data_IF_626587513518
#
_entry.id   IF_626587513518
#
_cell.length_a   1.000
_cell.length_b   1.000
_cell.length_c   1.000
_cell.angle_alpha   90.00
_cell.angle_beta   90.00
_cell.angle_gamma   90.00
#
_symmetry.space_group_name_H-M   'P 1'
#
loop_
_entity.id
_entity.type
_entity.pdbx_description
1 polymer ?
#
# COMPACT_ATOMS: atom_id res chain seq x y z
N UNK A 1 23.92 18.78 -18.57
CA UNK A 1 24.70 19.81 -18.34
C UNK A 1 24.64 20.48 -19.56
N UNK A 2 24.97 19.95 -20.85
CA UNK A 2 24.98 20.98 -21.99
C UNK A 2 23.98 21.31 -22.59
N UNK A 3 22.75 21.21 -22.59
CA UNK A 3 21.76 21.57 -22.94
C UNK A 3 21.27 23.34 -21.93
N UNK A 4 21.32 22.78 -20.23
CA UNK A 4 21.56 23.57 -19.76
C UNK A 4 22.35 25.17 -20.00
N UNK A 5 23.69 24.70 -20.24
CA UNK A 5 24.67 25.74 -20.24
C UNK A 5 24.32 26.52 -21.28
N UNK A 6 24.40 25.72 -22.67
CA UNK A 6 23.52 26.38 -23.97
C UNK A 6 22.22 27.60 -23.85
N UNK A 7 21.03 26.95 -23.23
CA UNK A 7 20.11 27.39 -22.70
C UNK A 7 20.61 28.56 -21.90
N UNK A 8 21.17 28.76 -20.46
CA UNK A 8 21.69 29.63 -19.68
C UNK A 8 22.62 30.90 -21.14
N UNK A 9 23.64 30.48 -21.54
CA UNK A 9 24.43 30.96 -22.44
C UNK A 9 23.77 31.65 -23.59
N UNK A 10 22.29 30.91 -23.67
CA UNK A 10 21.62 31.68 -25.19
C UNK A 10 21.00 33.28 -24.45
N UNK A 11 20.25 32.62 -22.82
CA UNK A 11 19.62 33.85 -22.35
C UNK A 11 20.56 34.43 -21.83
N UNK A 12 21.64 34.42 -21.13
CA UNK A 12 22.55 35.86 -21.14
C UNK A 12 22.78 36.63 -22.24
N UNK A 13 23.33 35.76 -23.36
CA UNK A 13 23.45 36.73 -24.31
C UNK A 13 22.11 37.62 -25.20
N UNK A 14 21.25 37.03 -24.65
CA UNK A 14 19.85 37.47 -25.21
C UNK A 14 19.98 38.99 -24.12
N UNK A 15 20.29 38.75 -22.95
CA UNK A 15 20.00 39.67 -21.90
C UNK A 15 21.46 40.37 -22.03
N UNK A 16 22.19 40.63 -22.88
CA UNK A 16 23.52 41.45 -22.64
C UNK A 16 23.19 42.44 -24.36
N UNK A 17 22.07 41.49 -24.89
CA UNK A 17 21.66 42.57 -26.33
C UNK A 17 20.77 43.57 -26.01
N UNK A 18 20.15 43.81 -25.17
CA UNK A 18 19.06 44.51 -24.66
C UNK A 18 19.20 45.30 -23.82
N UNK A 19 18.01 46.27 -24.13
CA UNK A 19 18.40 47.67 -23.03
C UNK A 19 17.71 47.35 -21.59
N UNK A 20 17.86 47.62 -20.83
CA UNK A 20 18.16 47.18 -19.50
C UNK A 20 16.25 47.39 -18.79
N UNK A 21 15.51 48.18 -19.82
CA UNK A 21 14.10 48.66 -19.85
C UNK A 21 13.39 47.17 -20.17
N UNK A 22 13.93 46.36 -21.18
CA UNK A 22 12.82 45.37 -21.95
C UNK A 22 13.14 44.20 -21.06
N UNK A 23 14.42 44.05 -20.75
CA UNK A 23 14.87 43.03 -19.17
C UNK A 23 13.89 42.67 -18.52
N UNK A 24 13.26 43.82 -17.67
CA UNK A 24 12.29 43.81 -16.65
C UNK A 24 10.67 43.42 -17.28
N UNK A 25 10.75 43.73 -18.25
CA UNK A 25 8.94 43.37 -19.35
C UNK A 25 9.10 41.80 -19.45
N UNK A 26 10.28 41.24 -19.99
CA UNK A 26 10.78 40.32 -20.97
C UNK A 26 10.90 39.61 -19.74
N UNK A 27 11.49 39.32 -18.57
CA UNK A 27 11.40 38.71 -17.26
C UNK A 27 10.34 38.70 -16.43
N UNK A 28 9.22 39.16 -16.36
CA UNK A 28 8.01 39.50 -15.67
C UNK A 28 7.53 38.57 -16.94
N UNK A 29 7.17 38.38 -18.11
CA UNK A 29 6.33 37.49 -19.25
C UNK A 29 6.78 35.98 -19.19
N UNK A 30 7.89 35.78 -19.05
CA UNK A 30 8.67 34.48 -18.44
C UNK A 30 8.09 34.08 -17.57
N UNK A 31 8.21 34.80 -16.13
CA UNK A 31 7.90 34.73 -14.97
C UNK A 31 6.14 34.10 -14.62
N UNK A 32 5.14 35.00 -15.49
CA UNK A 32 4.36 34.72 -15.49
C UNK A 32 3.67 33.92 -16.63
N UNK A 33 4.77 32.98 -17.48
CA UNK A 33 4.25 31.62 -18.15
C UNK A 33 4.70 30.59 -17.71
N UNK A 34 5.91 30.94 -16.57
CA UNK A 34 6.25 29.40 -15.84
C UNK A 34 4.83 29.55 -14.76
N UNK A 35 4.42 30.31 -14.18
CA UNK A 35 3.25 30.48 -13.53
C UNK A 35 2.26 29.68 -14.03
N UNK A 36 1.75 29.58 -15.55
CA UNK A 36 0.67 29.43 -16.14
C UNK A 36 1.01 28.02 -16.51
N UNK A 37 2.35 27.61 -16.84
CA UNK A 37 2.68 25.85 -17.11
C UNK A 37 2.56 25.18 -16.16
N UNK A 38 2.81 25.54 -15.04
CA UNK A 38 3.13 24.41 -13.59
C UNK A 38 2.27 24.12 -13.38
N UNK A 39 0.83 24.38 -13.04
CA UNK A 39 -0.57 23.99 -12.99
C UNK A 39 -0.93 23.08 -13.82
N UNK A 40 -1.16 23.21 -14.97
CA UNK A 40 -1.18 22.56 -16.28
C UNK A 40 -0.64 21.25 -16.34
N UNK A 41 0.94 21.52 -16.20
CA UNK A 41 1.57 19.94 -16.28
C UNK A 41 1.31 19.14 -15.14
N UNK A 42 0.86 19.85 -13.98
CA UNK A 42 0.23 18.99 -12.89
C UNK A 42 -1.10 18.43 -13.20
N UNK A 43 -2.01 18.73 -13.63
CA UNK A 43 -3.01 18.49 -14.21
C UNK A 43 -2.94 17.45 -15.09
N UNK A 44 -2.30 17.45 -15.92
CA UNK A 44 -1.39 16.36 -17.25
C UNK A 44 -0.83 15.37 -16.49
N UNK A 45 -0.21 15.31 -15.41
CA UNK A 45 0.40 14.29 -14.56
C UNK A 45 -0.73 13.25 -13.71
N UNK A 46 -1.43 14.41 -13.30
CA UNK A 46 -2.25 13.40 -12.88
C UNK A 46 -3.60 12.67 -13.32
N UNK A 47 -3.52 12.39 -14.70
CA UNK A 47 -4.14 11.81 -15.33
C UNK A 47 -3.42 10.19 -16.21
N UNK A 48 -2.27 10.49 -15.88
CA UNK A 48 -0.73 9.83 -16.74
C UNK A 48 -0.52 8.77 -15.22
N UNK A 49 -0.45 7.23 -15.24
CA UNK A 49 0.05 6.77 -14.19
C UNK A 49 1.61 6.54 -14.12
N UNK A 50 2.02 6.83 -15.41
CA UNK A 50 3.62 6.54 -15.35
C UNK A 50 3.90 7.85 -15.91
N UNK A 51 5.15 8.51 -14.82
CA UNK A 51 5.78 9.71 -14.42
C UNK A 51 6.38 10.09 -16.35
N UNK A 52 6.84 8.74 -16.60
CA UNK A 52 8.08 9.27 -17.76
C UNK A 52 6.90 9.61 -19.53
N UNK A 53 5.63 8.17 -19.38
CA UNK A 53 4.07 9.17 -20.39
C UNK A 53 3.99 10.46 -20.31
N UNK A 54 3.68 10.74 -18.91
CA UNK A 54 3.25 12.51 -18.59
C UNK A 54 4.22 13.67 -18.95
N UNK A 55 5.66 13.06 -18.73
CA UNK A 55 6.51 13.70 -19.36
C UNK A 55 6.71 14.17 -20.99
N UNK A 56 6.41 12.59 -21.90
CA UNK A 56 6.49 12.58 -23.07
C UNK A 56 5.13 13.37 -23.35
N UNK A 57 4.21 13.01 -23.29
CA UNK A 57 2.47 13.76 -23.64
C UNK A 57 2.84 14.94 -22.97
N UNK A 58 3.42 15.60 -22.13
CA UNK A 58 3.48 17.50 -22.31
C UNK A 58 4.60 17.89 -23.04
N UNK A 59 5.12 17.49 -23.26
CA UNK A 59 6.50 17.92 -24.49
C UNK A 59 5.90 17.54 -25.23
N UNK A 60 5.27 16.47 -25.94
CA UNK A 60 4.52 16.56 -27.84
C UNK A 60 3.38 17.28 -27.40
N UNK A 61 2.39 17.59 -26.51
CA UNK A 61 1.75 18.50 -26.14
C UNK A 61 1.91 19.77 -27.12
N UNK A 62 2.82 20.28 -26.51
CA UNK A 62 3.83 20.73 -26.79
C UNK A 62 4.03 21.71 -28.23
N UNK A 63 4.96 20.55 -28.90
CA UNK A 63 4.91 20.59 -30.13
C UNK A 63 3.90 20.30 -31.16
N UNK A 64 3.05 19.53 -30.86
CA UNK A 64 2.17 19.62 -31.67
C UNK A 64 1.14 20.79 -31.68
N UNK A 65 0.92 21.51 -30.45
CA UNK A 65 0.36 22.48 -30.44
C UNK A 65 1.10 23.55 -31.33
N UNK A 66 2.68 24.03 -31.04
CA UNK A 66 3.12 24.89 -31.50
C UNK A 66 3.42 24.49 -33.28
N UNK A 67 3.11 23.44 -33.63
CA UNK A 67 3.02 23.01 -34.92
C UNK A 67 1.74 23.60 -36.19
N UNK A 68 0.48 23.09 -35.30
CA UNK A 68 -0.89 23.27 -35.93
C UNK A 68 -0.93 24.66 -35.91
N UNK A 69 -0.42 25.39 -34.92
CA UNK A 69 -0.25 27.14 -34.88
C UNK A 69 0.49 27.60 -35.46
N UNK A 70 1.64 27.36 -36.11
CA UNK A 70 2.57 28.02 -37.06
C UNK A 70 1.82 27.80 -38.61
N UNK A 71 1.00 26.60 -38.85
CA UNK A 71 0.17 26.63 -39.85
C UNK A 71 -1.12 27.40 -39.98
N UNK A 72 -1.72 27.77 -38.62
CA UNK A 72 -2.40 28.73 -38.63
C UNK A 72 -2.23 30.00 -38.49
N UNK A 73 -1.15 30.50 -38.47
CA UNK A 73 -0.28 31.80 -38.30
C UNK A 73 -0.36 31.85 -40.25
N UNK A 74 0.46 30.99 -40.61
CA UNK A 74 0.79 30.65 -41.76
C UNK A 74 -0.65 31.05 -42.85
N UNK A 75 -2.09 30.88 -42.56
CA UNK A 75 -3.06 30.57 -43.27
C UNK A 75 -4.10 32.04 -43.23
N UNK A 76 -3.19 32.98 -41.96
CA UNK A 76 -3.84 34.24 -41.87
C UNK A 76 -4.70 34.47 -41.12
N UNK A 77 -5.23 33.42 -40.22
CA UNK A 77 -6.37 33.52 -39.25
C UNK A 77 -5.49 34.29 -37.98
N UNK A 78 -5.85 35.48 -37.74
CA UNK A 78 -5.57 36.25 -36.39
C UNK A 78 -6.71 36.35 -35.39
N UNK A 79 -7.14 35.01 -35.11
CA UNK A 79 -8.23 34.57 -33.88
C UNK A 79 -7.93 34.58 -32.86
N UNK A 80 -8.24 36.09 -32.02
CA UNK A 80 -7.44 36.13 -30.66
C UNK A 80 -7.72 34.70 -29.33
N UNK A 81 -8.91 34.06 -30.17
CA UNK A 81 -9.24 32.78 -29.41
C UNK A 81 -8.36 32.00 -29.23
N UNK A 82 -7.38 31.68 -30.05
CA UNK A 82 -6.29 30.40 -30.18
C UNK A 82 -5.33 31.14 -28.85
N UNK A 83 -5.05 32.23 -29.19
CA UNK A 83 -4.24 32.75 -27.57
C UNK A 83 -4.45 32.39 -26.41
N UNK A 84 -5.93 32.25 -26.33
CA UNK A 84 -6.34 32.02 -24.95
C UNK A 84 -6.41 30.82 -24.31
N UNK A 85 -6.39 30.05 -25.66
CA UNK A 85 -6.11 27.83 -25.59
C UNK A 85 -5.27 27.94 -25.12
N UNK A 86 -3.96 28.37 -26.00
CA UNK A 86 -2.42 27.90 -25.99
C UNK A 86 -1.34 29.23 -25.45
N UNK A 87 -1.48 29.10 -23.83
CA UNK A 87 0.26 30.43 -23.46
C UNK A 87 0.79 30.18 -24.23
N UNK A 88 1.77 28.69 -24.68
CA UNK A 88 3.43 29.15 -25.60
C UNK A 88 2.47 30.08 -26.42
N UNK A 89 1.59 30.47 -27.16
CA UNK A 89 1.55 31.20 -28.64
C UNK A 89 1.17 32.47 -27.67
N UNK A 90 1.03 32.76 -27.07
CA UNK A 90 0.51 34.35 -26.48
C UNK A 90 2.38 34.67 -26.30
N UNK A 91 3.13 33.61 -25.59
CA UNK A 91 4.66 34.22 -26.10
C UNK A 91 5.35 34.73 -26.86
N UNK A 92 4.71 33.46 -28.18
CA UNK A 92 5.46 33.53 -29.34
C UNK A 92 5.18 34.79 -30.10
N UNK A 93 3.51 34.73 -29.91
CA UNK A 93 2.89 36.07 -30.73
C UNK A 93 3.59 37.50 -30.53
N UNK A 94 3.65 37.95 -28.68
CA UNK A 94 4.46 38.78 -28.07
C UNK A 94 6.15 39.16 -29.02
N UNK A 95 6.89 37.79 -28.96
CA UNK A 95 8.11 37.99 -29.58
C UNK A 95 7.66 38.20 -30.64
N UNK A 96 6.74 38.15 -31.75
CA UNK A 96 6.71 37.79 -32.99
C UNK A 96 6.63 39.67 -33.17
N UNK A 97 5.63 40.21 -32.55
CA UNK A 97 5.09 41.58 -32.58
C UNK A 97 6.14 42.84 -31.73
N UNK A 98 7.23 41.64 -31.06
CA UNK A 98 8.33 42.92 -30.18
C UNK A 98 9.30 43.63 -31.59
N UNK A 99 9.14 42.50 -32.52
CA UNK A 99 10.18 43.14 -33.97
C UNK A 99 9.68 44.10 -34.62
N UNK A 100 8.24 44.62 -34.58
CA UNK A 100 7.64 45.57 -35.09
C UNK A 100 6.94 46.52 -34.34
N UNK A 101 7.28 48.00 -34.29
CA UNK A 101 7.14 49.27 -33.69
C UNK A 101 6.53 49.73 -33.22
N UNK A 102 7.01 50.48 -32.47
CA UNK A 102 6.61 52.04 -31.44
C UNK A 102 6.21 50.95 -29.92
N UNK A 103 6.49 51.77 -29.27
CA UNK A 103 6.78 51.76 -27.59
C UNK A 103 5.37 51.03 -27.09
N UNK A 104 4.19 52.55 -27.60
CA UNK A 104 2.61 52.25 -27.03
C UNK A 104 2.21 51.04 -27.26
N UNK A 105 2.50 50.21 -28.75
CA UNK A 105 1.91 48.94 -29.43
C UNK A 105 2.60 47.97 -28.79
N UNK A 106 3.90 47.94 -28.02
CA UNK A 106 4.75 46.87 -27.58
C UNK A 106 3.72 46.82 -26.04
N UNK A 107 3.40 47.86 -25.33
CA UNK A 107 3.26 47.97 -23.91
C UNK A 107 1.32 47.50 -24.13
N UNK A 108 0.41 47.80 -25.02
CA UNK A 108 -0.86 47.52 -25.61
C UNK A 108 -0.53 45.51 -25.41
N UNK A 109 0.29 45.07 -26.26
CA UNK A 109 0.40 43.75 -26.42
C UNK A 109 1.20 42.85 -25.02
N UNK A 110 1.88 43.80 -24.13
CA UNK A 110 2.28 43.32 -22.94
C UNK A 110 0.89 42.95 -22.21
N UNK A 111 0.27 44.12 -22.12
CA UNK A 111 -0.89 44.20 -20.97
C UNK A 111 -1.81 42.96 -21.28
N UNK A 112 -2.03 42.61 -23.00
CA UNK A 112 -3.02 41.66 -23.50
C UNK A 112 -2.13 40.29 -22.76
N UNK A 113 -0.93 39.43 -23.64
CA UNK A 113 -0.25 38.92 -22.61
C UNK A 113 -0.67 38.53 -21.46
N UNK A 114 -0.52 39.49 -20.74
CA UNK A 114 -0.96 38.93 -18.98
C UNK A 114 -1.84 38.88 -18.97
N UNK A 115 -3.12 39.48 -19.50
CA UNK A 115 -4.44 38.74 -18.69
C UNK A 115 -4.51 37.92 -19.71
N UNK A 116 -4.19 37.03 -20.67
CA UNK A 116 -4.12 35.84 -21.23
C UNK A 116 -3.67 34.87 -20.34
N UNK A 117 -2.45 35.39 -19.77
CA UNK A 117 -1.89 34.47 -18.89
C UNK A 117 -2.43 34.13 -17.78
N UNK A 118 -2.88 35.66 -17.12
CA UNK A 118 -3.31 35.58 -15.77
C UNK A 118 -5.02 34.99 -15.85
N UNK A 119 -6.16 34.57 -16.83
CA UNK A 119 -6.84 33.95 -17.00
C UNK A 119 -6.60 32.51 -17.07
N UNK A 120 -5.24 32.46 -17.43
CA UNK A 120 -5.14 30.91 -18.01
C UNK A 120 -4.62 30.23 -16.28
N UNK A 121 -4.08 31.15 -16.03
CA UNK A 121 -3.41 30.55 -14.11
C UNK A 121 -4.67 30.23 -13.39
N UNK A 122 -5.23 31.30 -13.27
CA UNK A 122 -6.58 31.24 -12.30
C UNK A 122 -7.45 29.67 -12.97
N UNK A 123 -7.47 29.45 -14.10
CA UNK A 123 -8.73 28.40 -14.89
C UNK A 123 -7.81 27.32 -14.00
N UNK A 124 -6.75 26.95 -14.50
CA UNK A 124 -5.56 25.76 -14.33
C UNK A 124 -5.38 25.51 -12.95
N UNK A 125 -5.06 26.41 -12.37
CA UNK A 125 -5.10 26.67 -10.45
C UNK A 125 -6.25 26.13 -10.10
N UNK A 126 -7.45 26.76 -10.25
CA UNK A 126 -8.50 26.41 -10.09
C UNK A 126 -9.03 25.32 -10.57
N UNK A 127 -8.47 24.05 -11.68
CA UNK A 127 -9.08 23.07 -11.49
C UNK A 127 -7.54 21.65 -11.13
N UNK A 128 -6.58 22.54 -11.18
CA UNK A 128 -5.77 21.82 -9.70
C UNK A 128 -6.50 21.33 -8.55
N UNK A 129 -6.79 22.62 -7.86
CA UNK A 129 -7.66 22.76 -6.83
C UNK A 129 -9.21 22.34 -6.69
N UNK A 130 -9.80 22.17 -7.92
CA UNK A 130 -10.62 20.81 -7.61
C UNK A 130 -10.38 19.61 -8.07
N UNK A 131 -9.75 19.12 -8.57
CA UNK A 131 -8.56 17.89 -8.82
C UNK A 131 -8.71 17.24 -7.51
N UNK A 132 -7.28 18.37 -6.45
CA UNK A 132 -7.08 17.83 -5.23
C UNK A 132 -7.79 17.64 -4.37
N UNK A 133 -9.01 19.14 -4.23
CA UNK A 133 -10.13 18.89 -3.15
C UNK A 133 -10.62 17.79 -3.69
N UNK A 134 -10.62 16.71 -4.53
CA UNK A 134 -11.48 15.06 -4.87
C UNK A 134 -13.00 16.07 -4.17
N UNK A 135 -13.13 16.85 -5.24
CA UNK A 135 -14.75 17.27 -5.72
C UNK A 135 -15.52 16.03 -6.34
N UNK A 136 -15.31 14.86 -5.70
CA UNK A 136 -16.12 13.46 -5.87
C UNK A 136 -17.64 14.16 -6.83
N UNK A 137 -18.12 15.04 -6.84
CA UNK A 137 -19.25 15.52 -7.80
C UNK A 137 -18.85 15.59 -9.45
N UNK A 138 -17.39 16.35 -9.45
CA UNK A 138 -16.58 16.67 -10.60
C UNK A 138 -16.31 16.05 -11.55
N UNK A 139 -15.39 14.93 -11.06
CA UNK A 139 -15.55 13.48 -11.50
C UNK A 139 -16.28 12.42 -11.76
N UNK A 140 -17.42 12.49 -10.94
CA UNK A 140 -18.90 12.17 -11.78
C UNK A 140 -19.81 12.28 -12.42
N UNK A 141 -19.55 13.78 -13.16
CA UNK A 141 -19.65 14.49 -14.52
C UNK A 141 -19.08 14.51 -15.36
N UNK A 142 -18.01 14.52 -15.36
CA UNK A 142 -16.63 14.15 -16.63
C UNK A 142 -16.66 13.18 -16.97
N UNK A 143 -16.62 11.75 -16.18
CA UNK A 143 -16.22 10.64 -16.66
C UNK A 143 -17.23 9.49 -16.35
N UNK A 144 -18.17 9.56 -17.53
CA UNK A 144 -19.90 8.66 -17.50
C UNK A 144 -19.45 7.43 -17.89
N UNK A 145 -18.23 6.22 -17.27
CA UNK A 145 -17.98 5.35 -16.93
C UNK A 145 -19.47 4.88 -15.64
N UNK A 146 -19.60 3.94 -16.55
CA UNK A 146 -20.75 3.40 -15.21
C UNK A 146 -20.26 3.06 -13.58
N UNK A 147 -20.51 4.18 -12.84
CA UNK A 147 -19.81 4.71 -11.76
C UNK A 147 -21.02 4.20 -11.23
N UNK A 148 -21.63 2.69 -9.93
CA UNK A 148 -22.98 2.72 -9.65
C UNK A 148 -22.45 3.75 -8.52
N UNK A 149 -23.43 4.95 -8.22
CA UNK A 149 -23.31 5.85 -7.31
C UNK A 149 -23.74 5.29 -5.58
N UNK A 150 -22.91 4.86 -4.88
CA UNK A 150 -22.96 5.14 -3.23
C UNK A 150 -23.04 6.22 -2.92
N UNK A 151 -23.77 6.56 -2.48
CA UNK A 151 -23.96 8.28 -1.61
C UNK A 151 -22.94 7.62 -0.42
N UNK A 152 -21.78 8.18 -0.54
CA UNK A 152 -20.85 8.62 0.72
C UNK A 152 -21.21 9.80 1.11
N UNK A 153 -21.81 9.38 2.29
CA UNK A 153 -21.71 10.69 3.10
C UNK A 153 -20.36 10.64 3.91
N UNK A 154 -19.67 11.67 3.42
CA UNK A 154 -18.80 11.89 3.57
C UNK A 154 -17.64 11.11 5.08
N UNK A 155 -16.86 10.32 5.44
CA UNK A 155 -16.19 9.94 6.23
C UNK A 155 -15.98 10.90 7.48
N UNK A 156 -17.64 10.42 8.50
CA UNK A 156 -18.02 10.98 9.44
C UNK A 156 -16.99 10.12 10.59
N UNK A 157 -15.60 10.78 10.62
CA UNK A 157 -14.81 9.94 11.88
C UNK A 157 -15.64 9.90 13.11
N UNK A 158 -16.67 9.50 13.64
CA UNK A 158 -17.63 10.10 14.88
C UNK A 158 -16.36 9.47 15.84
N UNK A 159 -15.89 10.09 16.87
CA UNK A 159 -15.72 9.61 17.76
C UNK A 159 -16.46 9.06 18.48
N UNK A 160 -17.76 9.12 17.66
CA UNK A 160 -18.78 7.93 19.43
C UNK A 160 -19.16 6.83 18.89
N UNK A 161 -18.59 5.39 19.77
CA UNK A 161 -18.80 3.99 19.10
C UNK A 161 -17.57 3.49 19.21
N UNK A 162 -16.59 3.85 19.90
CA UNK A 162 -15.33 3.14 19.79
C UNK A 162 -15.62 3.02 21.91
N UNK A 163 -15.52 1.85 22.19
CA UNK A 163 -15.75 1.44 23.52
C UNK A 163 -14.32 1.97 23.92
N UNK A 164 -13.54 2.15 25.29
CA UNK A 164 -12.87 2.93 26.10
C UNK A 164 -11.63 1.89 25.77
N UNK A 165 -11.83 0.20 25.50
CA UNK A 165 -11.09 -0.74 25.23
C UNK A 165 -10.82 -0.76 23.79
N UNK A 166 -11.18 -0.27 22.39
CA UNK A 166 -10.79 -0.42 21.00
C UNK A 166 -10.33 1.02 20.64
N UNK A 167 -8.97 0.71 19.51
CA UNK A 167 -8.21 1.72 18.93
C UNK A 167 -9.33 1.71 17.34
N UNK A 168 -9.60 1.00 17.02
CA UNK A 168 -10.09 0.59 15.39
C UNK A 168 -11.07 -0.03 15.61
N UNK A 169 -12.53 0.30 14.87
CA UNK A 169 -13.37 -0.19 14.79
C UNK A 169 -13.79 -0.35 12.82
N UNK A 170 -13.86 -1.66 12.59
CA UNK A 170 -14.41 -1.81 10.62
C UNK A 170 -15.97 -2.44 11.11
N UNK A 171 -17.07 -1.58 10.87
CA UNK A 171 -18.22 -2.52 10.20
C UNK A 171 -18.32 -2.03 8.79
N UNK A 172 -18.76 -3.76 8.32
CA UNK A 172 -19.54 -4.34 7.43
C UNK A 172 -18.50 -3.07 6.03
N UNK A 173 -17.58 -3.58 5.72
CA UNK A 173 -16.79 -2.84 5.59
C UNK A 173 -16.31 -3.39 3.60
N UNK A 174 -16.97 -2.67 2.87
CA UNK A 174 -17.39 -3.05 1.32
C UNK A 174 -16.81 -2.51 0.30
N UNK A 175 -15.61 -3.26 -0.53
CA UNK A 175 -15.27 -2.48 -1.80
C UNK A 175 -15.40 -3.22 -3.03
N UNK A 176 -15.78 -2.41 -4.09
CA UNK A 176 -15.94 -3.30 -5.28
C UNK A 176 -14.90 -2.46 -6.43
N UNK A 177 -14.21 -2.87 -7.27
CA UNK A 177 -14.08 -2.53 -8.34
C UNK A 177 -14.21 -2.93 -9.71
N UNK A 178 -15.12 -1.95 -10.27
CA UNK A 178 -16.09 -2.35 -11.35
C UNK A 178 -17.44 -2.86 -10.43
N UNK A 179 -17.35 -4.47 -11.77
CA UNK A 179 -18.43 -5.28 -11.33
C UNK A 179 -18.08 -6.21 -10.38
N UNK A 180 -16.16 -6.01 -10.01
CA UNK A 180 -15.81 -6.94 -9.01
C UNK A 180 -16.01 -6.57 -7.57
N UNK A 181 -16.18 -7.73 -6.44
CA UNK A 181 -16.51 -6.93 -5.29
C UNK A 181 -15.27 -7.98 -4.59
N UNK A 182 -14.40 -7.14 -3.95
CA UNK A 182 -12.64 -7.14 -3.79
C UNK A 182 -13.13 -8.02 -2.02
N UNK A 183 -13.86 -6.79 -0.94
CA UNK A 183 -14.22 -7.17 -0.04
C UNK A 183 -15.69 -7.23 0.06
N UNK A 184 -16.19 -8.01 0.75
CA UNK A 184 -17.44 -8.33 1.05
C UNK A 184 -18.28 -8.24 2.98
N UNK A 185 -18.56 -7.08 3.06
CA UNK A 185 -18.93 -6.59 4.41
C UNK A 185 -18.14 -7.29 5.55
N UNK A 186 -16.93 -6.96 5.82
CA UNK A 186 -15.76 -7.07 6.46
C UNK A 186 -15.92 -6.75 7.75
N UNK A 187 -16.41 -7.25 9.10
CA UNK A 187 -16.52 -6.34 10.48
C UNK A 187 -15.19 -7.23 11.61
N UNK A 188 -14.62 -5.74 12.06
CA UNK A 188 -13.39 -6.29 12.98
C UNK A 188 -13.25 -5.07 13.85
N UNK A 189 -12.93 -5.10 14.81
CA UNK A 189 -11.84 -4.68 16.03
C UNK A 189 -10.62 -4.89 15.76
N UNK A 190 -9.87 -3.43 16.60
CA UNK A 190 -7.91 -3.67 17.35
C UNK A 190 -8.40 -2.91 18.50
N UNK A 191 -8.10 -3.76 19.65
CA UNK A 191 -8.07 -3.37 20.81
C UNK A 191 -6.80 -2.83 21.33
N UNK A 192 -6.76 -1.72 22.65
CA UNK A 192 -5.88 -1.08 22.80
C UNK A 192 -4.63 -1.46 23.01
N UNK A 193 -3.39 -1.34 22.80
CA UNK A 193 -2.51 -2.49 22.71
C UNK A 193 -1.91 -3.69 22.46
N UNK A 194 -3.04 -4.41 21.55
CA UNK A 194 -3.04 -5.45 20.93
C UNK A 194 -1.87 -5.30 19.55
N UNK A 195 -2.06 -6.34 19.39
CA UNK A 195 -1.51 -7.01 17.94
C UNK A 195 -2.58 -7.92 17.37
N UNK A 196 -3.21 -7.14 16.47
CA UNK A 196 -4.05 -7.63 15.48
C UNK A 196 -4.06 -7.92 13.80
N UNK A 197 -3.50 -9.56 13.36
CA UNK A 197 -3.27 -9.99 12.45
C UNK A 197 -4.59 -10.38 11.79
N UNK A 198 -4.56 -9.36 10.06
CA UNK A 198 -5.41 -9.72 9.57
C UNK A 198 -4.66 -10.94 8.16
N UNK A 199 -5.01 -12.34 8.50
CA UNK A 199 -4.19 -13.14 7.91
C UNK A 199 -4.98 -13.47 6.79
N UNK A 200 -4.56 -13.97 5.64
CA UNK A 200 -4.81 -14.68 4.36
C UNK A 200 -4.05 -14.98 3.30
N UNK A 201 -4.95 -16.03 2.20
CA UNK A 201 -3.89 -15.99 0.93
C UNK A 201 -3.94 -14.44 0.06
N UNK A 202 -2.84 -14.99 -1.14
CA UNK A 202 -2.84 -13.67 -1.57
C UNK A 202 -3.51 -13.43 -2.42
N UNK A 203 -4.19 -12.18 -2.45
CA UNK A 203 -5.40 -11.72 -3.18
C UNK A 203 -6.63 -11.50 -2.26
N UNK A 204 -7.12 -12.16 -1.67
CA UNK A 204 -7.77 -12.06 -0.29
C UNK A 204 -8.46 -11.02 0.11
N UNK A 205 -8.01 -10.00 -0.43
CA UNK A 205 -8.51 -8.29 0.00
C UNK A 205 -7.72 -7.86 1.23
N UNK A 206 -6.72 -8.19 1.86
CA UNK A 206 -5.87 -7.34 3.04
C UNK A 206 -5.42 -6.13 2.44
N UNK A 207 -4.35 -6.08 1.82
CA UNK A 207 -3.78 -4.89 1.54
C UNK A 207 -5.12 -3.74 1.00
N UNK A 208 -5.98 -4.25 0.09
CA UNK A 208 -7.18 -3.27 -0.01
C UNK A 208 -8.19 -2.94 1.52
N UNK A 209 -7.76 -3.61 2.12
CA UNK A 209 -8.32 -2.97 4.00
C UNK A 209 -7.96 -2.43 4.53
N UNK A 210 -6.53 -2.40 4.16
CA UNK A 210 -5.18 -1.63 4.73
C UNK A 210 -5.58 -0.17 4.69
N UNK A 211 -5.45 -0.06 3.31
CA UNK A 211 -5.54 0.94 2.30
C UNK A 211 -6.62 1.67 2.81
N UNK A 212 -7.94 1.41 3.01
CA UNK A 212 -9.28 2.04 3.22
C UNK A 212 -9.10 2.40 4.98
N UNK A 213 -8.85 1.54 5.89
CA UNK A 213 -8.03 1.61 7.10
C UNK A 213 -7.46 3.01 7.11
N UNK A 214 -6.53 2.90 6.50
CA UNK A 214 -5.48 4.42 6.22
C UNK A 214 -6.14 5.31 5.77
N UNK A 215 -7.03 5.64 5.13
CA UNK A 215 -7.64 6.16 4.51
C UNK A 215 -6.99 6.93 2.77
N UNK A 216 -6.23 5.85 2.67
CA UNK A 216 -5.12 5.92 0.85
C UNK A 216 -6.53 5.60 -0.44
N UNK A 217 -7.59 4.96 0.44
CA UNK A 217 -8.97 4.97 -0.88
C UNK A 217 -10.28 4.84 0.35
N UNK A 218 -11.45 4.93 -0.62
CA UNK A 218 -12.81 5.07 0.52
C UNK A 218 -13.62 3.74 0.06
N UNK A 219 -14.18 3.27 1.04
CA UNK A 219 -14.80 2.19 0.81
C UNK A 219 -16.33 2.51 0.25
N UNK A 220 -16.65 1.68 -0.55
CA UNK A 220 -17.93 1.94 -1.09
C UNK A 220 -19.31 1.42 -0.12
N UNK A 221 -18.87 0.65 1.17
CA UNK A 221 -20.23 0.98 1.63
C UNK A 221 -19.20 0.54 3.30
N UNK A 222 -19.98 0.72 4.05
CA UNK A 222 -19.63 0.86 5.68
C UNK A 222 -18.79 1.44 6.47
N UNK A 223 -18.00 1.77 7.64
CA UNK A 223 -17.71 2.43 8.37
C UNK A 223 -16.55 2.08 8.90
N UNK A 224 -15.31 3.31 9.15
CA UNK A 224 -14.08 3.28 9.98
C UNK A 224 -14.51 4.01 11.26
N UNK A 225 -13.98 3.54 12.60
CA UNK A 225 -13.99 4.64 13.59
C UNK A 225 -12.22 4.38 13.83
N UNK A 226 -11.21 4.94 14.47
CA UNK A 226 -10.33 5.26 14.76
C UNK A 226 -10.42 6.74 16.40
N UNK A 227 -9.49 5.28 16.99
CA UNK A 227 -9.96 6.21 18.86
C UNK A 227 -8.65 7.11 18.59
N UNK A 228 -8.74 8.43 19.13
CA UNK A 228 -8.10 9.86 19.52
C UNK A 228 -7.55 10.69 18.16
N UNK A 229 -6.30 11.05 17.81
CA UNK A 229 -5.63 11.93 16.99
C UNK A 229 -6.16 11.02 15.76
N UNK A 230 -6.46 11.27 14.68
CA UNK A 230 -6.98 10.35 13.41
C UNK A 230 -5.69 10.66 12.96
N UNK A 231 -4.86 10.55 13.11
CA UNK A 231 -3.55 10.24 12.11
C UNK A 231 -2.87 8.11 12.62
N UNK A 232 -2.78 7.65 11.49
CA UNK A 232 -2.36 6.45 11.71
C UNK A 232 -1.15 6.31 10.99
N UNK A 233 0.06 5.32 12.04
CA UNK A 233 1.33 5.14 10.80
C UNK A 233 1.24 4.14 10.21
N UNK A 234 1.59 4.22 8.63
CA UNK A 234 0.85 3.39 8.11
C UNK A 234 2.19 3.02 7.36
N UNK A 235 2.72 1.59 6.68
CA UNK A 235 3.52 0.71 6.36
C UNK A 235 2.86 0.14 5.27
N UNK A 236 3.31 0.43 3.78
CA UNK A 236 2.27 -0.07 2.50
C UNK A 236 3.19 -1.58 2.46
N UNK A 237 2.71 -2.35 1.71
CA UNK A 237 3.45 -3.83 1.04
C UNK A 237 4.60 -3.03 0.17
N UNK A 238 4.63 -2.30 -0.39
CA UNK A 238 5.89 -1.64 -1.46
C UNK A 238 6.45 -0.40 -0.84
N UNK A 239 7.66 -0.03 -0.84
CA UNK A 239 7.78 1.11 -0.29
C UNK A 239 8.06 1.94 -1.76
N UNK A 240 7.46 3.27 -1.32
CA UNK A 240 7.68 4.06 -2.37
C UNK A 240 8.39 5.40 -1.44
N UNK A 241 9.53 5.50 -1.19
CA UNK A 241 10.53 6.16 -0.65
C UNK A 241 11.37 6.71 -1.81
N UNK A 242 12.09 8.05 -1.60
CA UNK A 242 12.61 8.59 -2.91
C UNK A 242 14.16 8.03 -2.87
N UNK A 243 14.42 7.47 -4.09
CA UNK A 243 15.44 6.34 -3.81
C UNK A 243 17.12 7.15 -3.88
N UNK A 244 16.89 8.52 -4.70
CA UNK A 244 18.44 9.45 -4.71
C UNK A 244 18.41 10.06 -2.90
N UNK A 245 17.46 9.83 -2.08
CA UNK A 245 17.69 10.49 -0.79
C UNK A 245 17.99 9.44 0.28
N UNK A 246 19.32 9.87 1.20
CA UNK A 246 19.60 9.02 2.53
C UNK A 246 18.66 8.57 3.34
N UNK A 247 18.83 7.51 4.13
CA UNK A 247 17.97 6.94 5.14
C UNK A 247 17.72 7.87 5.77
N UNK A 248 18.85 8.73 6.64
CA UNK A 248 19.10 9.75 7.47
C UNK A 248 18.13 10.97 6.71
N UNK A 249 18.21 11.50 5.29
CA UNK A 249 17.58 11.94 5.42
C UNK A 249 16.04 12.38 5.01
N UNK A 250 15.43 10.72 4.88
CA UNK A 250 14.16 10.87 5.00
C UNK A 250 13.36 10.49 5.55
N UNK A 251 14.33 9.96 7.15
CA UNK A 251 13.41 9.86 8.14
C UNK A 251 13.64 11.13 9.20
N UNK A 252 14.33 12.31 8.50
CA UNK A 252 14.43 13.41 9.69
C UNK A 252 13.53 14.45 8.54
N UNK A 253 13.31 14.32 7.58
CA UNK A 253 11.93 14.69 6.49
C UNK A 253 10.94 14.15 6.76
N UNK A 254 10.82 13.35 7.22
CA UNK A 254 9.51 12.66 7.61
C UNK A 254 9.31 12.96 9.18
N UNK A 255 10.08 13.08 10.35
CA UNK A 255 9.85 13.46 11.94
C UNK A 255 9.70 14.54 11.68
N UNK A 256 9.92 15.91 10.35
CA UNK A 256 10.00 17.33 10.67
C UNK A 256 8.38 17.70 10.30
N UNK A 257 8.14 16.65 8.75
CA UNK A 257 6.58 16.51 8.97
C UNK A 257 5.47 15.85 10.04
N UNK A 258 5.72 15.19 10.73
CA UNK A 258 5.13 14.48 12.24
C UNK A 258 5.55 15.98 13.64
N UNK A 259 6.16 16.57 12.76
CA UNK A 259 6.17 17.60 13.71
C UNK A 259 7.15 17.51 15.63
N UNK A 260 8.25 16.76 15.03
CA UNK A 260 9.40 16.55 16.01
C UNK A 260 10.14 17.66 15.82
N UNK A 261 10.78 18.54 17.37
CA UNK A 261 11.40 19.86 17.60
C UNK A 261 12.49 19.17 17.27
N UNK A 262 13.48 18.06 17.30
CA UNK A 262 14.62 17.85 17.02
C UNK A 262 14.58 16.66 16.04
N UNK A 263 14.33 16.39 14.42
CA UNK A 263 13.80 16.00 13.70
C UNK A 263 15.73 14.86 13.34
N UNK A 264 16.30 15.83 13.08
CA UNK A 264 17.27 14.75 13.23
C UNK A 264 17.99 13.99 14.44
N UNK A 265 17.43 14.40 15.38
CA UNK A 265 18.31 13.92 16.63
C UNK A 265 16.74 12.29 16.81
N UNK A 266 16.02 12.58 16.05
CA UNK A 266 14.83 11.51 16.20
C UNK A 266 15.16 10.77 15.28
N UNK A 267 15.73 11.22 13.83
CA UNK A 267 16.10 10.10 12.95
C UNK A 267 17.32 9.16 13.02
N UNK A 268 18.23 9.77 13.76
CA UNK A 268 19.51 9.15 14.73
C UNK A 268 19.42 8.05 15.60
N UNK A 269 17.83 8.20 16.61
CA UNK A 269 17.52 7.16 17.08
C UNK A 269 17.13 6.45 16.52
N UNK A 270 16.12 6.36 15.65
CA UNK A 270 15.40 5.67 14.81
C UNK A 270 16.31 4.64 14.08
N UNK A 271 17.47 5.18 13.38
CA UNK A 271 18.54 4.47 13.04
C UNK A 271 19.32 3.73 14.01
N UNK A 272 19.31 4.18 15.45
CA UNK A 272 20.33 3.50 16.46
C UNK A 272 18.91 2.47 16.67
N UNK A 273 17.66 2.07 16.88
CA UNK A 273 16.80 1.16 17.41
C UNK A 273 16.59 0.25 15.54
N UNK A 274 16.82 0.60 14.62
CA UNK A 274 16.62 -0.23 13.24
C UNK A 274 18.25 -1.20 13.14
N UNK A 275 19.25 -0.69 14.16
CA UNK A 275 20.44 -0.96 13.93
C UNK A 275 21.76 -0.95 12.37
N UNK A 276 20.34 0.62 12.08
CA UNK A 276 21.21 1.00 11.05
C UNK A 276 22.14 1.88 10.94
N UNK A 277 23.01 1.86 11.80
CA UNK A 277 23.76 3.42 11.70
C UNK A 277 25.15 3.34 11.27
N UNK A 278 25.45 2.41 9.99
CA UNK A 278 26.33 2.25 9.24
C UNK A 278 25.95 3.00 7.89
N UNK A 279 24.50 2.69 8.20
CA UNK A 279 23.84 2.91 6.27
C UNK A 279 23.34 4.50 6.46
N UNK A 280 23.38 5.32 7.83
CA UNK A 280 22.85 6.80 7.83
C UNK A 280 23.24 7.76 6.30
N UNK A 281 24.09 7.45 5.33
CA UNK A 281 24.51 8.35 4.59
C UNK A 281 24.12 7.75 3.37
N UNK A 282 24.11 6.82 3.33
CA UNK A 282 23.93 5.41 2.18
C UNK A 282 22.50 5.99 1.22
N UNK A 283 22.29 6.15 0.33
CA UNK A 283 20.51 6.80 -0.67
C UNK A 283 19.88 5.12 -0.58
N UNK A 284 18.87 5.65 -0.85
CA UNK A 284 17.97 4.76 -0.19
C UNK A 284 17.82 3.55 -1.37
N UNK A 285 17.72 3.83 -2.16
CA UNK A 285 18.25 2.77 -3.79
C UNK A 285 19.38 2.17 -3.90
N UNK A 286 20.32 2.61 -2.57
CA UNK A 286 21.52 1.46 -2.61
C UNK A 286 21.31 0.52 -1.43
N UNK A 287 19.88 1.11 -0.50
CA UNK A 287 19.54 -0.40 0.42
C UNK A 287 19.57 -1.59 -0.17
N UNK A 288 19.63 -2.96 0.74
CA UNK A 288 19.29 -3.94 0.43
C UNK A 288 17.18 -4.10 0.59
N UNK A 289 16.93 -5.03 0.38
CA UNK A 289 15.42 -4.79 0.80
C UNK A 289 14.86 -4.75 2.14
N UNK A 290 15.84 -5.89 2.69
CA UNK A 290 14.96 -6.06 4.03
C UNK A 290 15.88 -4.18 4.54
N UNK A 291 16.81 -3.88 4.65
CA UNK A 291 17.40 -2.16 4.60
C UNK A 291 15.97 -1.37 4.43
N UNK A 292 15.40 -1.33 3.21
CA UNK A 292 13.80 -0.55 2.63
C UNK A 292 13.14 -1.06 3.82
N UNK A 293 13.53 -2.15 3.80
CA UNK A 293 11.54 -1.98 4.73
C UNK A 293 12.01 -1.45 6.36
N UNK A 294 13.22 -2.00 6.63
CA UNK A 294 13.28 -1.34 8.04
C UNK A 294 13.03 -0.05 8.29
N UNK A 295 13.23 1.00 6.97
CA UNK A 295 13.23 2.03 7.03
C UNK A 295 11.61 2.59 6.92
N UNK A 296 11.21 1.77 5.64
CA UNK A 296 9.66 2.13 5.52
C UNK A 296 8.64 1.76 6.91
N UNK A 297 9.07 0.86 7.75
CA UNK A 297 8.36 0.44 9.09
C UNK A 297 8.93 1.56 10.21
N UNK A 298 9.88 2.24 9.99
CA UNK A 298 10.48 3.78 11.28
C UNK A 298 9.80 4.73 10.59
N UNK A 299 9.36 4.92 9.13
CA UNK A 299 8.79 5.88 8.70
C UNK A 299 7.11 5.92 9.08
N UNK A 300 6.26 4.88 9.15
CA UNK A 300 5.45 4.72 9.91
C UNK A 300 5.00 4.68 11.27
N UNK A 301 6.11 4.46 12.15
CA UNK A 301 6.66 4.86 13.70
C UNK A 301 6.71 6.04 14.01
N UNK A 302 7.56 7.19 13.15
CA UNK A 302 7.55 7.92 13.52
C UNK A 302 5.92 9.18 13.45
N UNK A 303 4.67 8.59 12.64
CA UNK A 303 3.41 8.84 12.82
C UNK A 303 3.15 9.84 14.38
N UNK A 304 3.54 9.14 15.50
CA UNK A 304 3.28 9.14 16.98
C UNK A 304 1.81 8.78 16.66
N UNK A 305 1.05 8.15 16.35
CA UNK A 305 -0.17 7.42 16.51
C UNK A 305 -0.55 6.23 17.29
N UNK A 306 -1.32 6.30 17.71
CA UNK A 306 -1.66 5.07 18.55
C UNK A 306 -1.80 3.68 17.79
N UNK A 307 -2.67 3.76 16.65
CA UNK A 307 -2.19 2.45 15.65
C UNK A 307 -1.06 2.88 14.52
N UNK A 308 -0.80 1.76 14.71
CA UNK A 308 0.65 1.05 13.31
C UNK A 308 -0.68 0.45 12.45
N UNK A 309 -0.21 0.14 11.15
CA UNK A 309 -0.83 -0.72 10.14
C UNK A 309 0.43 -1.21 9.10
N UNK A 310 0.47 -2.24 9.31
CA UNK A 310 1.70 -2.54 8.50
C UNK A 310 0.95 -4.05 7.94
N UNK A 311 1.81 -3.52 6.44
CA UNK A 311 1.28 -4.49 5.46
C UNK A 311 2.00 -5.25 4.85
N UNK A 312 1.90 -6.83 5.06
CA UNK A 312 2.84 -7.59 4.78
C UNK A 312 4.57 -7.50 5.34
N UNK A 313 5.15 -6.98 6.92
CA UNK A 313 5.75 -6.17 7.23
C UNK A 313 7.51 -7.12 6.93
N UNK A 314 7.37 -8.40 6.77
CA UNK A 314 8.16 -9.26 6.65
C UNK A 314 7.97 -10.06 5.41
N UNK A 315 7.55 -9.79 4.31
CA UNK A 315 7.63 -10.65 3.10
C UNK A 315 8.82 -10.27 2.34
N UNK A 316 9.51 -11.58 1.77
CA UNK A 316 11.07 -11.22 1.25
C UNK A 316 12.16 -11.49 2.50
N UNK A 317 12.01 -11.00 3.16
CA UNK A 317 12.85 -11.17 4.49
C UNK A 317 13.37 -12.25 4.49
N UNK A 318 15.08 -12.26 4.92
CA UNK A 318 15.52 -13.29 5.61
C UNK A 318 14.92 -13.21 6.74
N UNK A 319 14.89 -14.91 7.31
CA UNK A 319 14.69 -15.31 8.73
C UNK A 319 15.28 -14.39 10.12
N UNK A 320 16.45 -14.14 9.77
CA UNK A 320 17.20 -13.49 11.10
C UNK A 320 16.77 -12.08 10.91
N UNK A 321 16.81 -11.36 9.82
CA UNK A 321 16.01 -9.80 9.63
C UNK A 321 15.17 -10.24 10.07
N UNK A 322 14.01 -10.69 10.21
CA UNK A 322 12.30 -11.32 10.32
C UNK A 322 12.38 -10.84 12.21
N UNK A 323 13.46 -11.44 12.82
CA UNK A 323 13.59 -10.93 13.83
C UNK A 323 13.64 -10.04 14.71
N UNK A 324 14.50 -8.94 13.95
CA UNK A 324 14.94 -7.63 14.31
C UNK A 324 13.39 -6.56 13.96
N UNK A 325 12.17 -6.98 12.98
CA UNK A 325 11.09 -6.34 12.70
C UNK A 325 10.36 -7.11 13.85
N UNK A 326 10.33 -7.88 13.89
CA UNK A 326 9.42 -8.40 15.56
C UNK A 326 9.81 -7.92 16.85
N UNK A 327 11.25 -7.66 16.90
CA UNK A 327 11.32 -7.30 18.15
C UNK A 327 10.95 -5.52 18.12
N UNK A 328 10.88 -5.14 16.76
CA UNK A 328 10.47 -4.04 17.24
C UNK A 328 9.03 -3.65 17.45
N UNK A 329 8.13 -4.51 16.75
CA UNK A 329 6.76 -4.57 16.85
C UNK A 329 6.43 -4.70 17.98
N UNK A 330 7.58 -5.66 18.79
CA UNK A 330 7.06 -6.05 20.19
C UNK A 330 7.07 -4.58 21.39
N UNK A 331 8.43 -4.37 21.04
CA UNK A 331 8.59 -2.75 21.43
C UNK A 331 7.81 -1.88 21.82
N UNK A 332 6.50 -1.62 20.43
CA UNK A 332 5.93 -1.06 20.23
C UNK A 332 4.74 -1.27 21.06
N UNK A 333 4.15 -2.20 20.95
CA UNK A 333 3.46 -2.91 22.03
C UNK A 333 3.14 -3.16 23.44
N UNK A 334 4.86 -3.37 23.66
CA UNK A 334 4.93 -2.65 25.50
C UNK A 334 4.86 -1.39 26.04
N UNK A 335 4.88 -0.23 24.78
CA UNK A 335 4.49 1.17 25.20
C UNK A 335 3.11 1.69 24.56
N UNK A 336 2.69 0.14 24.58
CA UNK A 336 1.08 0.75 24.81
C UNK A 336 0.55 1.04 22.90
N UNK A 337 1.15 0.48 22.06
CA UNK A 337 0.97 0.97 20.85
C UNK A 337 0.09 0.01 20.48
N UNK A 338 -0.77 0.08 19.27
CA UNK A 338 -1.57 -1.00 18.77
C UNK A 338 -1.63 -1.16 17.34
N UNK A 339 -1.64 -2.00 16.92
CA UNK A 339 -0.95 -2.88 15.87
C UNK A 339 -1.69 -3.41 15.04
N UNK A 340 -2.16 -3.60 13.55
CA UNK A 340 -2.92 -4.03 12.58
C UNK A 340 -1.71 -4.74 11.69
N UNK A 341 -1.54 -5.65 11.34
CA UNK A 341 -0.51 -6.59 10.68
C UNK A 341 -1.38 -7.40 9.80
N UNK A 342 -1.28 -6.58 8.61
CA UNK A 342 -2.15 -7.69 7.39
C UNK A 342 -0.72 -8.34 6.95
N UNK A 343 -0.91 -10.18 7.02
CA UNK A 343 -0.07 -11.26 6.81
C UNK A 343 -0.38 -12.06 6.01
N UNK A 344 0.16 -13.08 5.00
CA UNK A 344 0.35 -14.65 4.79
C UNK A 344 1.05 -15.42 5.18
N UNK A 345 1.92 -14.91 6.52
CA UNK A 345 2.91 -16.22 7.15
C UNK A 345 2.10 -16.23 8.49
N UNK A 346 1.71 -17.96 8.52
CA UNK A 346 1.40 -17.85 10.03
C UNK A 346 2.23 -18.12 11.16
N UNK A 347 3.53 -17.84 11.30
CA UNK A 347 4.53 -17.56 11.82
C UNK A 347 4.63 -16.76 12.50
N UNK A 348 4.36 -15.33 11.67
CA UNK A 348 4.11 -13.85 11.56
C UNK A 348 3.08 -14.24 12.79
N UNK A 349 1.70 -14.03 12.62
CA UNK A 349 0.74 -13.87 13.04
C UNK A 349 1.08 -14.80 14.40
N UNK A 350 1.23 -15.90 14.49
CA UNK A 350 1.81 -16.57 15.86
C UNK A 350 2.67 -15.89 16.77
N UNK A 351 3.74 -15.30 16.70
CA UNK A 351 4.84 -14.97 16.89
C UNK A 351 4.03 -13.23 17.58
N UNK A 352 3.25 -12.75 16.41
CA UNK A 352 3.07 -11.15 17.32
C UNK A 352 1.37 -11.13 17.44
N UNK A 353 0.63 -11.76 17.79
CA UNK A 353 -0.80 -11.29 16.78
C UNK A 353 -1.24 -11.69 18.44
N UNK A 354 -2.36 -11.08 18.87
CA UNK A 354 -2.82 -11.68 20.21
C UNK A 354 -4.19 -12.45 19.53
N UNK A 355 -5.09 -11.75 18.34
CA UNK A 355 -5.78 -12.14 17.83
C UNK A 355 -5.51 -12.19 16.07
N UNK A 356 -6.39 -12.99 15.73
CA UNK A 356 -6.44 -12.75 14.31
C UNK A 356 -7.95 -12.79 13.35
N UNK A 357 -7.60 -12.00 12.05
CA UNK A 357 -8.52 -12.11 11.48
C UNK A 357 -8.66 -13.18 10.01
N UNK A 358 -9.47 -13.72 9.85
CA UNK A 358 -9.38 -14.95 8.58
C UNK A 358 -9.59 -14.61 7.57
N UNK A 359 -9.38 -14.09 6.73
CA UNK A 359 -9.82 -13.53 5.15
C UNK A 359 -9.67 -14.41 4.17
N UNK A 360 -10.68 -14.78 3.54
CA UNK A 360 -10.68 -15.41 2.39
C UNK A 360 -11.79 -14.83 0.97
N UNK A 361 -11.04 -15.15 -0.37
CA UNK A 361 -12.20 -14.06 -1.39
C UNK A 361 -12.73 -12.91 -0.72
N UNK A 362 -12.62 -12.30 -0.04
CA UNK A 362 -13.08 -10.90 0.71
C UNK A 362 -13.65 -10.88 1.60
N UNK A 363 -13.97 -11.87 2.14
CA UNK A 363 -14.86 -12.63 2.98
C UNK A 363 -14.23 -12.91 4.24
N UNK A 364 -14.55 -12.24 5.69
CA UNK A 364 -13.53 -12.64 7.17
C UNK A 364 -14.26 -13.78 7.34
N UNK A 365 -13.43 -14.85 7.10
CA UNK A 365 -14.45 -16.26 7.45
C UNK A 365 -14.40 -16.36 9.57
N UNK A 366 -13.05 -15.83 10.10
CA UNK A 366 -13.57 -16.30 11.52
C UNK A 366 -12.13 -14.73 12.11
N UNK A 367 -12.60 -14.98 13.41
CA UNK A 367 -11.85 -13.47 14.10
C UNK A 367 -11.71 -14.29 15.76
N UNK A 368 -10.45 -14.67 16.33
CA UNK A 368 -10.14 -14.59 17.80
C UNK A 368 -9.28 -14.78 17.98
N UNK A 369 -8.72 -15.10 18.73
CA UNK A 369 -7.37 -15.58 19.67
C UNK A 369 -6.48 -16.97 18.79
N UNK A 370 -5.14 -17.20 18.53
CA UNK A 370 -4.62 -18.19 17.37
C UNK A 370 -5.37 -19.87 18.96
N UNK A 371 -4.96 -19.31 19.98
CA UNK A 371 -5.25 -20.76 20.53
C UNK A 371 -7.16 -21.17 20.80
N UNK A 372 -7.72 -20.20 20.82
CA UNK A 372 -9.17 -20.09 20.62
C UNK A 372 -9.70 -20.74 19.60
N UNK A 373 -9.34 -20.33 18.09
CA UNK A 373 -9.28 -21.05 17.12
C UNK A 373 -8.68 -22.55 16.80
N UNK A 374 -7.56 -22.78 17.76
CA UNK A 374 -7.10 -24.15 17.85
C UNK A 374 -7.66 -24.82 18.73
N UNK A 375 -8.18 -24.34 19.75
CA UNK A 375 -8.70 -25.61 20.68
C UNK A 375 -10.48 -25.36 19.82
N UNK A 376 -10.93 -24.57 19.69
CA UNK A 376 -12.33 -24.88 18.64
C UNK A 376 -12.71 -25.70 17.32
N UNK A 377 -11.31 -25.59 16.57
CA UNK A 377 -11.57 -26.22 15.08
C UNK A 377 -10.53 -27.48 14.86
N UNK A 378 -9.50 -27.45 16.00
CA UNK A 378 -8.28 -28.51 15.99
C UNK A 378 -9.40 -30.43 16.91
N UNK A 379 -9.99 -30.69 16.46
CA UNK A 379 -10.96 -31.58 16.75
C UNK A 379 -10.45 -33.25 16.29
N UNK A 380 -9.08 -32.82 16.22
CA UNK A 380 -8.31 -34.31 15.66
C UNK A 380 -7.00 -34.25 16.06
N UNK A 381 -6.13 -35.32 16.60
CA UNK A 381 -4.60 -35.56 16.42
C UNK A 381 -4.06 -35.66 14.85
N UNK A 382 -2.95 -35.14 14.55
CA UNK A 382 -2.22 -35.35 13.57
C UNK A 382 -1.21 -36.09 13.64
N UNK A 383 -1.53 -37.39 13.03
CA UNK A 383 -0.42 -38.42 13.36
C UNK A 383 0.62 -38.36 12.23
N UNK A 384 2.12 -38.44 12.26
CA UNK A 384 2.76 -38.98 11.23
C UNK A 384 3.43 -40.23 11.32
N UNK A 385 4.16 -40.55 10.46
CA UNK A 385 5.04 -42.11 10.37
C UNK A 385 5.42 -41.63 9.18
N UNK A 386 7.14 -42.46 9.46
CA UNK A 386 7.94 -42.31 8.47
C UNK A 386 8.27 -43.32 8.97
N UNK A 387 8.94 -43.87 6.99
CA UNK A 387 9.85 -45.08 7.21
C UNK A 387 11.22 -44.92 6.02
N UNK A 388 12.13 -45.54 6.25
CA UNK A 388 13.56 -45.72 5.62
C UNK A 388 12.94 -46.60 3.97
N UNK A 389 12.06 -47.24 3.88
CA UNK A 389 11.61 -47.67 2.56
C UNK A 389 10.69 -47.29 2.51
N UNK A 390 9.99 -47.44 1.02
CA UNK A 390 8.63 -47.15 0.47
C UNK A 390 7.59 -49.00 0.88
N UNK A 391 6.65 -48.37 1.74
CA UNK A 391 5.83 -49.59 2.55
C UNK A 391 4.45 -49.49 1.81
N UNK A 392 3.90 -50.66 1.26
CA UNK A 392 2.53 -50.75 1.01
C UNK A 392 1.58 -49.35 1.60
N UNK A 393 1.00 -48.35 0.90
CA UNK A 393 -0.02 -47.19 1.40
C UNK A 393 -1.18 -48.12 1.74
N UNK A 394 -2.20 -48.86 0.91
CA UNK A 394 -3.17 -49.52 1.35
C UNK A 394 -3.48 -50.39 2.67
N UNK A 395 -2.10 -51.17 2.55
CA UNK A 395 -2.11 -51.99 3.61
C UNK A 395 -2.28 -50.95 4.70
N UNK A 396 -1.20 -50.27 5.49
CA UNK A 396 -0.87 -49.50 6.25
C UNK A 396 -2.14 -48.86 6.57
N UNK A 397 -2.97 -48.08 5.68
CA UNK A 397 -3.67 -47.29 5.72
C UNK A 397 -4.93 -48.24 6.61
N UNK A 398 -5.07 -49.25 5.83
CA UNK A 398 -6.02 -50.73 6.49
C UNK A 398 -5.89 -50.77 7.84
N UNK A 399 -4.57 -51.00 8.33
CA UNK A 399 -4.50 -51.10 10.10
C UNK A 399 -4.58 -49.72 10.80
N UNK A 400 -4.21 -49.08 9.75
CA UNK A 400 -4.47 -47.53 10.68
C UNK A 400 -6.23 -47.46 10.96
N UNK A 401 -6.67 -47.73 10.11
CA UNK A 401 -8.06 -47.93 10.47
C UNK A 401 -9.06 -48.88 11.13
N UNK A 402 -7.94 -49.89 11.05
CA UNK A 402 -8.61 -51.28 12.21
C UNK A 402 -8.25 -50.40 13.69
N UNK A 403 -6.63 -50.21 13.53
CA UNK A 403 -7.08 -49.66 14.93
C UNK A 403 -6.93 -47.95 16.05
N UNK A 404 -7.40 -47.36 14.82
CA UNK A 404 -8.25 -46.14 15.01
C UNK A 404 -9.66 -46.00 14.65
N UNK A 405 -10.35 -46.07 14.84
CA UNK A 405 -11.79 -45.74 14.29
C UNK A 405 -11.65 -44.29 13.77
N UNK A 406 -12.40 -44.37 12.30
CA UNK A 406 -12.15 -43.01 12.04
C UNK A 406 -10.65 -42.08 11.11
N UNK A 407 -10.32 -43.13 11.31
CA UNK A 407 -8.65 -42.53 10.92
C UNK A 407 -8.79 -42.05 9.66
N UNK A 408 -8.02 -40.76 8.92
CA UNK A 408 -8.42 -40.22 7.79
C UNK A 408 -6.74 -40.12 7.10
N UNK A 409 -6.78 -40.73 6.14
CA UNK A 409 -5.08 -40.43 5.48
C UNK A 409 -5.26 -39.02 4.81
N UNK A 410 -4.28 -37.59 5.07
CA UNK A 410 -4.28 -36.43 4.90
C UNK A 410 -3.45 -36.20 3.56
N UNK A 411 -2.40 -36.57 3.48
CA UNK A 411 -1.10 -36.50 2.61
C UNK A 411 -0.17 -37.09 2.67
N UNK A 412 0.84 -37.24 1.52
CA UNK A 412 1.60 -38.75 1.39
C UNK A 412 2.94 -37.60 0.81
N UNK A 413 4.07 -37.72 1.81
CA UNK A 413 5.38 -37.07 1.52
C UNK A 413 6.33 -38.49 0.73
N UNK A 414 6.64 -38.17 -0.59
CA UNK A 414 7.62 -39.22 -0.41
C UNK A 414 8.76 -38.35 -1.18
N UNK A 415 10.34 -39.06 -0.77
CA UNK A 415 11.09 -38.67 -1.07
C UNK A 415 11.72 -40.03 -1.86
N UNK A 416 13.19 -39.91 -2.60
CA UNK A 416 13.53 -41.27 -2.86
C UNK A 416 14.17 -42.33 -1.70
N UNK A 417 14.58 -41.58 -0.52
CA UNK A 417 14.65 -42.57 0.42
C UNK A 417 13.91 -42.77 1.49
N UNK A 418 13.28 -41.75 1.38
CA UNK A 418 12.13 -41.53 3.03
C UNK A 418 10.58 -41.75 2.46
N UNK A 419 9.78 -42.36 2.70
CA UNK A 419 8.27 -42.02 3.53
C UNK A 419 7.58 -41.73 3.89
N UNK A 420 7.13 -40.40 4.26
CA UNK A 420 5.65 -39.99 5.03
C UNK A 420 4.73 -40.32 4.86
N UNK A 421 3.96 -40.42 6.01
CA UNK A 421 2.28 -40.74 5.71
C UNK A 421 1.70 -39.79 6.82
N UNK A 422 0.52 -39.34 6.81
CA UNK A 422 -0.24 -38.11 7.68
C UNK A 422 -1.50 -38.80 7.82
N UNK A 423 -1.89 -38.99 8.99
CA UNK A 423 -3.40 -39.14 9.21
C UNK A 423 -4.36 -37.66 10.34
N UNK A 424 -4.77 -38.25 9.93
CA UNK A 424 -5.84 -37.14 10.93
C UNK A 424 -6.96 -37.76 11.73
N UNK A 425 -6.49 -38.07 13.23
CA UNK A 425 -6.95 -39.31 14.49
C UNK A 425 -8.47 -38.46 14.91
N UNK A 426 -9.41 -38.48 14.95
CA UNK A 426 -10.47 -37.85 15.61
C UNK A 426 -10.51 -37.85 17.38
N UNK A 427 -10.74 -37.10 18.15
CA UNK A 427 -10.89 -37.03 19.39
C UNK A 427 -12.13 -38.21 20.03
N UNK A 428 -11.75 -39.12 20.96
CA UNK A 428 -12.41 -39.99 21.51
C UNK A 428 -13.06 -39.16 22.64
N UNK A 429 -13.91 -39.12 23.29
CA UNK A 429 -14.35 -38.99 24.97
C UNK A 429 -13.46 -39.24 25.94
N UNK A 430 -13.28 -40.51 25.56
CA UNK A 430 -11.92 -41.16 26.73
C UNK A 430 -9.98 -41.32 26.22
N UNK A 431 -10.13 -41.00 25.40
CA UNK A 431 -8.78 -40.92 24.93
C UNK A 431 -7.98 -39.99 26.01
N UNK A 432 -7.25 -41.04 26.76
CA UNK A 432 -5.81 -39.85 27.29
C UNK A 432 -4.44 -40.01 26.39
N UNK A 433 -4.06 -39.23 26.60
CA UNK A 433 -2.66 -38.74 25.75
C UNK A 433 -1.88 -40.13 25.63
N UNK A 434 -1.83 -40.32 27.26
CA UNK A 434 -0.80 -41.63 27.74
C UNK A 434 -1.62 -42.71 26.66
N UNK A 435 -2.57 -43.17 26.58
CA UNK A 435 -3.32 -44.42 26.15
C UNK A 435 -3.11 -44.60 24.39
N UNK A 436 -2.92 -42.77 24.27
CA UNK A 436 -2.89 -42.79 22.72
C UNK A 436 -1.49 -42.81 21.89
N UNK A 437 -0.27 -42.43 23.03
CA UNK A 437 1.17 -42.75 22.60
C UNK A 437 1.08 -44.11 22.95
N UNK A 438 0.98 -45.03 24.03
CA UNK A 438 1.03 -45.99 23.78
C UNK A 438 0.69 -47.17 22.68
N UNK A 439 -0.68 -46.80 22.20
CA UNK A 439 -1.09 -47.31 20.78
C UNK A 439 -0.66 -46.81 19.47
N UNK A 440 -0.08 -45.51 19.69
CA UNK A 440 1.04 -45.29 18.41
C UNK A 440 2.39 -45.97 18.60
N UNK A 441 3.18 -46.02 19.78
CA UNK A 441 3.96 -47.20 19.99
C UNK A 441 4.01 -48.12 19.56
N UNK A 442 2.90 -49.17 20.05
CA UNK A 442 2.80 -50.79 19.28
C UNK A 442 2.68 -50.55 18.17
N UNK A 443 1.75 -49.40 17.93
CA UNK A 443 1.75 -49.74 16.21
C UNK A 443 3.05 -49.32 15.10
N UNK A 444 3.63 -48.52 15.79
CA UNK A 444 4.95 -48.35 15.12
C UNK A 444 5.88 -49.54 14.92
N UNK A 445 5.99 -49.95 16.18
CA UNK A 445 6.75 -51.56 16.31
C UNK A 445 6.18 -52.40 15.66
N UNK A 446 4.80 -52.39 15.48
CA UNK A 446 4.27 -53.69 14.90
C UNK A 446 4.72 -53.44 12.89
N UNK A 447 4.44 -51.89 12.39
CA UNK A 447 5.03 -51.43 11.16
C UNK A 447 5.81 -51.31 10.75
N UNK A 448 7.23 -51.63 11.93
CA UNK A 448 8.86 -51.37 11.73
C UNK A 448 8.68 -49.88 11.45
N UNK A 449 7.90 -48.66 12.03
CA UNK A 449 8.45 -47.23 11.70
C UNK A 449 9.53 -46.96 12.17
N UNK A 450 9.92 -46.44 10.87
CA UNK A 450 11.58 -44.97 11.63
C UNK A 450 11.33 -44.26 13.15
N UNK A 451 10.45 -43.47 12.27
CA UNK A 451 10.16 -42.07 13.04
C UNK A 451 8.47 -41.89 13.47
N UNK A 452 7.61 -41.44 14.63
CA UNK A 452 6.47 -40.98 14.71
C UNK A 452 6.57 -39.63 15.64
N UNK A 453 5.56 -38.89 15.10
CA UNK A 453 5.14 -37.73 15.64
C UNK A 453 3.27 -37.64 15.73
N UNK A 454 3.03 -37.66 16.74
CA UNK A 454 2.02 -37.23 17.08
C UNK A 454 1.60 -35.92 17.83
N UNK A 455 0.79 -34.87 17.35
CA UNK A 455 0.83 -33.88 17.53
C UNK A 455 -0.78 -32.77 17.11
N UNK A 456 -1.44 -32.05 17.93
CA UNK A 456 -2.30 -31.33 17.23
C UNK A 456 -2.23 -30.11 16.00
N UNK A 457 -3.53 -30.54 15.28
CA UNK A 457 -3.49 -29.68 14.71
C UNK A 457 -2.75 -28.36 14.15
N UNK A 458 -2.03 -27.89 13.64
CA UNK A 458 -0.93 -26.86 13.12
C UNK A 458 -2.48 -25.68 13.26
N UNK A 459 -2.27 -24.07 13.46
CA UNK A 459 -3.38 -23.06 13.21
C UNK A 459 -3.05 -23.40 11.48
N UNK A 460 -2.19 -23.41 11.00
CA UNK A 460 -1.80 -24.43 9.32
C UNK A 460 -2.79 -25.05 8.95
N UNK A 461 -2.99 -26.17 9.46
CA UNK A 461 -4.12 -27.19 9.73
C UNK A 461 -5.81 -26.17 9.91
N UNK A 462 -6.18 -25.36 10.78
CA UNK A 462 -7.17 -25.13 10.92
C UNK A 462 -7.74 -24.60 10.13
N UNK A 463 -6.80 -23.34 9.47
CA UNK A 463 -7.03 -22.68 8.62
C UNK A 463 -7.35 -22.83 7.53
N UNK A 464 -6.91 -23.94 6.59
CA UNK A 464 -7.41 -24.83 5.28
C UNK A 464 -8.96 -25.63 5.64
N UNK A 465 -9.22 -26.02 6.88
CA UNK A 465 -10.27 -26.42 7.11
C UNK A 465 -11.22 -25.66 7.33
N UNK A 466 -11.19 -24.16 7.79
CA UNK A 466 -12.18 -22.89 7.56
C UNK A 466 -12.41 -22.97 6.61
N UNK A 467 -11.10 -22.51 5.55
CA UNK A 467 -11.64 -22.08 4.07
C UNK A 467 -12.10 -22.98 3.68
N UNK A 468 -11.76 -24.37 3.52
CA UNK A 468 -12.69 -25.33 2.72
C UNK A 468 -14.17 -25.51 3.40
N UNK A 469 -14.78 -25.53 4.86
CA UNK A 469 -15.81 -25.18 5.00
C UNK A 469 -16.80 -24.20 5.02
N UNK A 470 -15.64 -23.33 4.38
CA UNK A 470 -16.91 -21.65 4.23
C UNK A 470 -16.87 -21.73 2.55
N UNK A 471 -15.98 -22.36 2.22
CA UNK A 471 -16.70 -22.31 0.18
C UNK A 471 -17.68 -23.46 0.13
N UNK A 472 -17.45 -24.46 1.40
CA UNK A 472 -18.70 -25.27 0.74
C UNK A 472 -20.04 -24.58 1.05
N UNK A 473 -19.83 -23.90 2.45
CA UNK A 473 -20.97 -23.67 2.37
C UNK A 473 -21.43 -22.18 1.93
N UNK A 474 -20.56 -21.93 0.93
CA UNK A 474 -21.01 -20.76 0.14
C UNK A 474 -21.67 -21.72 -1.82
N UNK A 475 -21.13 -22.86 -1.73
CA UNK A 475 -21.43 -23.44 -2.71
C UNK A 475 -23.10 -24.02 -2.99
N UNK A 476 -23.20 -24.43 -1.39
CA UNK A 476 -24.77 -24.81 -1.31
C UNK A 476 -25.63 -23.17 -1.02
N UNK A 477 -25.54 -22.39 -1.25
CA UNK A 477 -26.32 -20.71 -1.22
C UNK A 477 -26.04 -20.10 -2.15
#
# INVERSE_FOLDING_TARGET
MAIVILATAGICTIFWYWEYRFTVIFVAVFVAFGAVTLPRVYVASSLIDNSFDAESVVIAYHVFSGIILYVLHLAGNDNELYLIIFPGLALVHWISKEKAIDDTTLRISTMKVFRIFFGNAIFWFGLLIAIEMRLDALYKCIFRRKYIAVRSKPLTLQKKGVTDEDVLLVKRLTKFYGDECVLKSVSFNVRRGECFGLFGSAGSGKTVALEMISGLHYPNYGRIQIAGKSAIGYCPRRENLPNRRTCFQILTFMAALNGYRHPKLKANEMLHWLNMKSQRNVPFGQCSNEQRRKIAVAVALLTRSQLLVLDEPTLGIDPKVRHDIFNLINEMLIREHSVLIASNSMEECEALCARVGLLDEGSLIAVDAIQALTHRYGTHYVLQLAWDTPRDKEKVDNEMKNIFNGAQLINEFSSTDHRVLRWKIPFSQNDSLSKLISKVEHMALLLCVKDFTLSQPSFSDIYLKLVEDYRMERMEN
#
